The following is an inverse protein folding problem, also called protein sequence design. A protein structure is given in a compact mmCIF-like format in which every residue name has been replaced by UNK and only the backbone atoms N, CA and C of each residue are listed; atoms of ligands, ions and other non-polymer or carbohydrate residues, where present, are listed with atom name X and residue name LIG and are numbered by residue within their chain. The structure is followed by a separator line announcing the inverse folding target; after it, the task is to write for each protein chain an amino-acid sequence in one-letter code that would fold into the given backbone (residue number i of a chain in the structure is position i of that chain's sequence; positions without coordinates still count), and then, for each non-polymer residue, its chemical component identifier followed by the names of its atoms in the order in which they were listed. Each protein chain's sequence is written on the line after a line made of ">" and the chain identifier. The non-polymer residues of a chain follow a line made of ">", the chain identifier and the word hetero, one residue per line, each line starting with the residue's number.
data_IF_201369945607
#
_entry.id   IF_201369945607
#
_cell.length_a   1.000
_cell.length_b   1.000
_cell.length_c   1.000
_cell.angle_alpha   90.00
_cell.angle_beta   90.00
_cell.angle_gamma   90.00
#
_symmetry.space_group_name_H-M   'P 1'
#
loop_
_entity.id
_entity.type
_entity.pdbx_description
1 polymer ?
#
# COMPACT_ATOMS: atom_id res chain seq x y z
N UNK A 1 10.65 -4.64 6.10
CA UNK A 1 10.33 -3.24 5.19
C UNK A 1 10.79 -3.76 4.06
N UNK A 2 11.63 -4.53 3.76
CA UNK A 2 12.80 -4.20 2.57
C UNK A 2 11.99 -5.45 1.82
N UNK A 3 11.64 -6.86 2.58
CA UNK A 3 10.91 -8.16 1.51
C UNK A 3 9.91 -7.26 1.64
N UNK A 4 8.94 -6.99 2.35
CA UNK A 4 7.56 -5.71 1.61
C UNK A 4 7.44 -5.14 0.23
N UNK A 5 8.40 -4.70 0.34
CA UNK A 5 8.68 -3.63 -0.71
C UNK A 5 9.28 -4.13 -1.95
N UNK A 6 10.01 -5.23 -1.84
CA UNK A 6 10.30 -6.13 -3.00
C UNK A 6 9.51 -7.07 -3.52
N UNK A 7 8.50 -7.75 -2.05
CA UNK A 7 7.33 -8.44 -2.75
C UNK A 7 6.46 -7.41 -3.51
N UNK A 8 5.88 -6.29 -2.93
CA UNK A 8 5.07 -5.44 -3.73
C UNK A 8 5.87 -4.93 -4.95
N UNK A 9 7.32 -4.83 -5.27
CA UNK A 9 7.87 -4.60 -6.50
C UNK A 9 7.81 -5.41 -8.01
N UNK A 10 7.57 -6.94 -7.43
CA UNK A 10 7.48 -8.22 -7.81
C UNK A 10 5.69 -8.79 -8.59
N UNK A 11 4.84 -8.68 -7.36
CA UNK A 11 3.75 -8.65 -7.78
C UNK A 11 2.96 -7.04 -8.40
N UNK A 12 3.39 -6.40 -8.35
CA UNK A 12 2.78 -4.99 -8.83
C UNK A 12 3.25 -5.12 -10.33
N UNK A 13 4.77 -5.65 -10.82
CA UNK A 13 5.08 -5.77 -12.20
C UNK A 13 4.31 -6.76 -12.64
N UNK A 14 4.39 -7.82 -12.14
CA UNK A 14 3.39 -8.99 -12.60
C UNK A 14 1.80 -8.71 -12.46
N UNK A 15 1.32 -7.60 -12.12
CA UNK A 15 0.10 -7.36 -12.02
C UNK A 15 -0.10 -6.77 -13.29
N UNK A 16 0.92 -5.93 -13.92
CA UNK A 16 0.68 -4.86 -15.18
C UNK A 16 0.96 -6.01 -16.22
N UNK A 17 1.75 -6.80 -15.94
CA UNK A 17 1.78 -7.84 -17.58
C UNK A 17 0.41 -8.82 -17.30
N UNK A 18 -0.47 -9.35 -16.39
CA UNK A 18 -1.63 -9.88 -16.30
C UNK A 18 -2.11 -9.45 -16.77
N UNK A 19 -2.58 -7.83 -16.38
CA UNK A 19 -3.80 -6.55 -16.87
C UNK A 19 -3.29 -6.86 -18.47
N UNK A 20 -2.05 -6.83 -18.92
CA UNK A 20 -2.50 -6.60 -20.56
C UNK A 20 -2.48 -7.64 -21.17
N UNK A 21 -2.28 -8.90 -20.48
CA UNK A 21 -2.53 -10.07 -21.21
C UNK A 21 -4.09 -10.80 -21.18
N UNK A 22 -4.61 -10.69 -20.01
CA UNK A 22 -5.40 -11.02 -19.51
C UNK A 22 -6.85 -10.20 -20.33
N UNK A 23 -6.83 -8.68 -20.94
CA UNK A 23 -7.69 -8.47 -21.01
C UNK A 23 -7.37 -8.60 -22.86
N UNK A 24 -6.12 -8.73 -23.71
CA UNK A 24 -6.08 -8.84 -24.82
C UNK A 24 -6.36 -10.36 -25.01
N UNK A 25 -6.64 -11.62 -24.30
CA UNK A 25 -7.04 -12.49 -24.37
C UNK A 25 -8.18 -12.66 -24.30
N UNK A 26 -8.88 -11.77 -23.12
CA UNK A 26 -10.49 -11.88 -23.54
C UNK A 26 -11.16 -11.16 -24.72
N UNK A 27 -10.51 -9.58 -25.83
CA UNK A 27 -10.92 -9.30 -26.10
C UNK A 27 -11.67 -7.84 -25.76
N UNK A 28 -11.15 -7.93 -24.80
CA UNK A 28 -11.54 -6.63 -23.80
C UNK A 28 -11.13 -5.38 -24.56
N UNK A 29 -12.42 -4.59 -24.76
CA UNK A 29 -12.20 -3.20 -25.97
C UNK A 29 -11.06 -2.11 -25.71
N UNK A 30 -9.99 -1.72 -26.62
CA UNK A 30 -9.35 -1.12 -26.00
C UNK A 30 -9.56 0.61 -25.17
N UNK A 31 -9.20 1.12 -24.28
CA UNK A 31 -9.40 1.96 -23.79
C UNK A 31 -10.56 1.95 -22.98
N UNK A 32 -11.32 0.80 -22.27
CA UNK A 32 -12.61 0.66 -21.72
C UNK A 32 -11.66 0.40 -20.43
N UNK A 33 -12.17 1.63 -19.15
CA UNK A 33 -11.30 1.35 -18.23
C UNK A 33 -11.93 0.15 -17.20
N UNK A 34 -10.80 -0.72 -16.83
CA UNK A 34 -10.98 -1.86 -15.32
C UNK A 34 -10.16 -1.00 -14.70
N UNK A 35 -10.40 -2.00 -13.09
CA UNK A 35 -10.02 -2.12 -11.71
C UNK A 35 -8.31 -2.78 -12.57
N UNK A 36 -8.17 -3.90 -13.35
CA UNK A 36 -6.86 -4.07 -13.38
C UNK A 36 -6.21 -3.50 -13.85
N UNK A 37 -6.28 -2.35 -14.50
CA UNK A 37 -5.09 -1.40 -14.83
C UNK A 37 -5.02 -0.17 -13.46
N UNK A 38 -5.19 -0.38 -12.38
CA UNK A 38 -4.93 0.20 -11.13
C UNK A 38 -3.89 -0.38 -10.80
N UNK A 39 -4.50 -1.67 -9.94
CA UNK A 39 -3.46 -2.49 -9.35
C UNK A 39 -2.52 -2.82 -9.39
N UNK A 40 -1.46 -2.53 -10.28
CA UNK A 40 0.27 -2.79 -10.68
C UNK A 40 0.34 -0.84 -9.98
N UNK A 41 -0.19 0.28 -10.44
CA UNK A 41 -0.18 1.20 -9.66
C UNK A 41 -0.33 1.59 -8.10
N UNK A 42 -1.18 1.05 -7.86
CA UNK A 42 -0.84 0.57 -5.99
C UNK A 42 -0.38 0.24 -5.50
N UNK A 43 0.45 -1.23 -6.18
CA UNK A 43 0.96 -1.98 -5.87
C UNK A 43 2.61 -1.62 -5.71
N UNK A 44 2.60 -0.58 -6.62
CA UNK A 44 3.85 -0.16 -6.75
C UNK A 44 4.06 1.19 -6.35
N UNK A 45 3.06 1.88 -5.83
CA UNK A 45 3.21 3.34 -5.24
C UNK A 45 2.59 2.85 -3.99
N UNK A 46 1.37 2.84 -3.37
CA UNK A 46 1.54 2.04 -1.94
C UNK A 46 2.15 0.87 -1.53
N UNK A 47 2.48 -0.30 -2.16
CA UNK A 47 3.14 -0.66 -1.43
C UNK A 47 4.93 -0.60 -1.66
N UNK A 48 5.58 -0.52 -2.79
CA UNK A 48 6.68 -0.57 -3.03
C UNK A 48 7.24 0.62 -2.58
N UNK A 49 6.78 1.82 -3.16
CA UNK A 49 7.00 3.57 -3.03
C UNK A 49 7.22 3.62 -1.38
N UNK A 50 6.22 3.83 -0.68
CA UNK A 50 5.60 3.92 0.65
C UNK A 50 6.07 3.03 0.94
N UNK A 51 6.71 1.72 1.69
CA UNK A 51 7.98 0.87 2.00
C UNK A 51 9.38 1.42 2.15
N UNK A 52 9.71 1.54 0.81
CA UNK A 52 10.93 1.97 0.71
C UNK A 52 11.54 3.63 1.19
N UNK A 53 10.26 4.62 1.04
CA UNK A 53 10.19 5.88 2.25
C UNK A 53 10.37 5.45 3.78
N UNK A 54 9.49 5.01 3.79
CA UNK A 54 9.55 4.05 5.43
C UNK A 54 10.57 3.64 6.25
N UNK A 55 11.52 2.63 5.15
CA UNK A 55 12.56 2.27 5.06
C UNK A 55 13.65 3.29 5.30
N UNK A 56 14.04 4.30 4.50
CA UNK A 56 14.67 5.55 4.76
C UNK A 56 14.29 6.15 6.18
N UNK A 57 13.51 6.26 6.44
CA UNK A 57 12.76 7.10 7.25
C UNK A 57 13.45 6.02 9.11
N UNK A 58 12.86 5.03 8.67
CA UNK A 58 13.57 4.29 9.93
C UNK A 58 14.72 4.67 10.12
N UNK A 59 15.55 4.52 8.90
CA UNK A 59 17.12 4.56 8.89
C UNK A 59 17.56 5.62 10.07
N UNK A 60 17.10 6.43 9.52
CA UNK A 60 17.63 8.30 10.00
C UNK A 60 16.75 8.51 11.60
N UNK A 61 15.86 7.95 12.06
CA UNK A 61 14.74 8.13 13.18
C UNK A 61 14.34 7.01 13.83
N UNK A 62 14.95 6.23 13.50
CA UNK A 62 14.25 4.63 14.77
C UNK A 62 13.13 4.91 14.90
N UNK A 63 12.14 4.54 14.00
CA UNK A 63 10.30 4.66 13.93
C UNK A 63 10.30 3.10 14.91
N UNK A 64 10.90 2.27 15.10
CA UNK A 64 10.75 1.29 15.41
C UNK A 64 10.96 1.42 16.83
N UNK A 65 11.20 2.22 17.42
CA UNK A 65 11.13 2.66 18.71
C UNK A 65 9.76 2.79 19.36
N UNK A 66 9.16 3.33 18.26
CA UNK A 66 7.28 3.13 18.45
C UNK A 66 6.82 2.18 18.43
N UNK A 67 5.77 1.21 19.59
CA UNK A 67 4.77 -0.16 19.50
C UNK A 67 3.76 0.67 17.96
N UNK A 68 3.69 1.75 17.93
CA UNK A 68 3.27 2.24 16.88
C UNK A 68 3.16 1.59 15.12
N UNK A 69 4.36 1.70 15.40
CA UNK A 69 5.44 1.47 13.94
C UNK A 69 4.93 0.41 13.72
N UNK A 70 4.77 -0.92 15.08
CA UNK A 70 4.40 -2.13 14.74
C UNK A 70 3.03 -2.24 14.15
N UNK A 71 2.29 -1.81 14.72
CA UNK A 71 0.95 -1.65 13.99
C UNK A 71 0.71 -1.07 12.71
N UNK A 72 1.19 -0.01 12.56
CA UNK A 72 1.26 0.47 11.26
C UNK A 72 1.63 -0.56 9.93
N UNK A 73 3.02 -1.10 10.32
CA UNK A 73 3.65 -2.10 9.76
C UNK A 73 2.60 -2.55 9.00
N UNK A 74 1.87 -3.78 9.96
CA UNK A 74 0.17 -4.78 9.83
C UNK A 74 -0.56 -4.42 9.34
N UNK A 75 -0.86 -3.18 9.65
CA UNK A 75 -2.18 -2.83 9.68
C UNK A 75 -1.96 -2.38 8.13
N UNK A 76 -1.44 -1.49 7.66
CA UNK A 76 -1.22 -0.70 6.04
C UNK A 76 -1.01 -2.21 5.44
N UNK A 77 -0.02 -2.66 5.53
CA UNK A 77 0.44 -4.06 4.39
C UNK A 77 -0.87 -4.98 4.46
N UNK A 78 -1.79 -5.22 5.02
CA UNK A 78 -3.52 -5.66 5.34
C UNK A 78 -4.23 -4.76 4.61
N UNK A 79 -4.23 -3.81 4.85
CA UNK A 79 -4.81 -2.78 3.91
C UNK A 79 -4.48 -2.52 2.33
N UNK A 80 -3.59 -2.51 1.75
CA UNK A 80 -3.17 -2.29 0.53
C UNK A 80 -2.90 -3.83 0.11
N UNK A 81 -2.69 -5.26 0.63
CA UNK A 81 -3.24 -6.26 0.11
C UNK A 81 -4.57 -6.39 -0.01
N UNK A 82 -5.67 -6.21 0.61
CA UNK A 82 -7.03 -6.32 0.42
C UNK A 82 -7.26 -5.43 -0.43
N UNK A 83 -6.74 -4.30 -0.60
CA UNK A 83 -7.40 -2.98 -1.88
C UNK A 83 -6.79 -3.93 -3.11
N UNK A 84 -5.63 -4.30 -3.28
CA UNK A 84 -5.14 -4.95 -4.50
C UNK A 84 -6.18 -6.11 -4.85
N UNK A 85 -6.27 -6.66 -4.11
CA UNK A 85 -6.73 -8.00 -4.13
C UNK A 85 -8.33 -8.09 -4.32
N UNK A 86 -9.11 -7.13 -4.12
CA UNK A 86 -10.70 -6.79 -4.29
C UNK A 86 -10.66 -6.29 -5.36
N UNK A 87 -9.29 -5.34 -5.97
CA UNK A 87 -9.66 -4.50 -7.59
C UNK A 87 -8.83 -5.83 -8.20
N UNK A 88 -8.23 -6.57 -8.13
CA UNK A 88 -8.09 -7.77 -8.95
C UNK A 88 -9.30 -8.64 -9.30
N UNK A 89 -10.20 -8.98 -8.22
CA UNK A 89 -11.22 -9.44 -8.22
C UNK A 89 -12.38 -8.95 -8.97
N UNK A 90 -12.51 -7.91 -8.78
CA UNK A 90 -13.43 -6.97 -9.62
C UNK A 90 -13.27 -6.19 -11.01
N UNK A 91 -11.54 -6.32 -11.34
CA UNK A 91 -11.21 -5.95 -12.51
C UNK A 91 -11.53 -7.36 -13.57
N UNK A 92 -11.23 -8.59 -12.39
CA UNK A 92 -11.25 -9.26 -13.65
C UNK A 92 -12.75 -10.08 -14.17
N UNK A 93 -13.68 -9.60 -13.17
CA UNK A 93 -15.37 -9.70 -13.58
C UNK A 93 -15.60 -8.99 -14.41
N UNK A 94 -15.12 -7.66 -14.47
CA UNK A 94 -15.43 -6.52 -15.52
C UNK A 94 -15.03 -6.80 -17.32
N UNK A 95 -13.79 -8.08 -17.28
CA UNK A 95 -13.33 -7.98 -18.34
C UNK A 95 -13.43 -9.20 -18.76
N UNK A 96 -14.74 -10.02 -18.20
CA UNK A 96 -15.29 -11.15 -18.10
C UNK A 96 -17.10 -11.10 -18.73
N UNK A 97 -17.22 -9.63 -18.00
CA UNK A 97 -18.61 -9.13 -18.57
C UNK A 97 -19.67 -9.44 -17.19
N UNK A 98 -19.07 -10.04 -16.62
CA UNK A 98 -19.83 -10.73 -15.07
C UNK A 98 -20.32 -9.69 -14.16
N UNK A 99 -20.94 -9.45 -13.67
CA UNK A 99 -21.79 -8.82 -12.62
C UNK A 99 -20.82 -8.34 -11.51
N UNK A 100 -20.73 -7.58 -10.67
CA UNK A 100 -20.43 -7.44 -9.54
C UNK A 100 -21.17 -6.97 -8.48
N UNK A 101 -20.76 -7.47 -7.37
CA UNK A 101 -21.55 -7.62 -6.30
C UNK A 101 -21.08 -6.33 -5.06
N UNK A 102 -22.58 -5.70 -4.24
CA UNK A 102 -22.05 -4.46 -3.20
C UNK A 102 -20.91 -5.42 -2.40
N UNK A 103 -21.35 -6.79 -1.92
CA UNK A 103 -20.41 -6.87 -0.96
C UNK A 103 -18.72 -6.89 -1.67
N UNK A 104 -18.58 -6.92 -2.71
CA UNK A 104 -17.20 -6.74 -3.43
C UNK A 104 -16.60 -5.34 -3.09
N UNK A 105 -18.08 -4.35 -3.44
CA UNK A 105 -17.28 -2.90 -2.88
C UNK A 105 -17.27 -2.89 -1.41
N UNK A 106 -17.75 -3.19 -0.37
CA UNK A 106 -17.45 -3.56 0.90
C UNK A 106 -16.52 -3.50 1.00
N UNK A 107 -15.97 -4.72 1.09
CA UNK A 107 -14.47 -5.42 1.32
C UNK A 107 -13.76 -4.64 1.25
N UNK A 108 -13.55 -3.85 -0.34
CA UNK A 108 -12.53 -3.20 -0.95
C UNK A 108 -12.60 -1.90 0.08
N UNK A 109 -14.06 -1.22 0.98
CA UNK A 109 -14.16 -0.03 1.49
C UNK A 109 -12.99 -0.65 2.61
N UNK A 110 -13.64 -1.43 3.39
CA UNK A 110 -12.52 -1.98 4.45
C UNK A 110 -10.57 -1.79 4.11
N UNK A 111 -10.51 -2.24 2.63
CA UNK A 111 -9.07 -2.03 2.42
C UNK A 111 -8.45 -0.82 2.74
N UNK A 112 -9.61 0.20 2.21
CA UNK A 112 -8.54 1.78 2.21
C UNK A 112 -8.84 2.13 3.70
N UNK A 113 -10.21 2.16 4.24
CA UNK A 113 -10.08 1.53 6.02
C UNK A 113 -9.01 1.11 6.63
N UNK A 114 -8.30 0.67 6.17
CA UNK A 114 -7.12 -0.42 7.12
C UNK A 114 -5.55 0.57 6.60
N UNK A 115 -5.68 1.23 5.86
CA UNK A 115 -4.53 2.13 4.91
C UNK A 115 -4.53 3.66 5.51
N UNK A 116 -5.74 4.07 5.43
CA UNK A 116 -6.26 5.40 6.35
C UNK A 116 -5.15 5.22 7.76
N UNK A 117 -6.05 4.03 7.71
CA UNK A 117 -5.63 3.84 9.94
C UNK A 117 -3.98 3.45 10.42
N UNK A 118 -3.45 2.99 8.86
CA UNK A 118 -1.70 2.38 8.97
C UNK A 118 -1.10 3.90 8.77
N UNK A 119 -1.83 4.41 8.11
CA UNK A 119 -1.31 6.00 7.80
C UNK A 119 -0.95 7.07 8.92
N UNK A 120 -2.40 7.04 9.70
CA UNK A 120 -2.36 7.30 10.81
C UNK A 120 -1.50 6.99 11.86
N UNK A 121 -0.99 5.33 12.06
CA UNK A 121 -0.24 5.52 12.94
C UNK A 121 1.55 5.90 12.69
N UNK A 122 1.58 5.66 11.37
CA UNK A 122 2.72 6.28 11.17
C UNK A 122 2.91 7.33 10.71
N UNK A 123 2.03 8.38 11.12
CA UNK A 123 2.05 9.69 11.48
C UNK A 123 2.19 9.79 13.35
N UNK A 124 1.81 8.82 13.83
CA UNK A 124 1.68 9.44 15.14
C UNK A 124 3.29 8.93 15.64
N UNK A 125 3.82 8.10 15.18
CA UNK A 125 4.98 6.97 15.06
C UNK A 125 6.27 8.29 14.52
N UNK A 126 5.86 8.66 13.43
CA UNK A 126 6.78 10.10 13.13
C UNK A 126 6.88 11.06 14.05
N UNK A 127 5.65 11.46 14.28
CA UNK A 127 5.46 12.68 15.41
C UNK A 127 6.46 12.33 16.43
N UNK A 128 6.18 11.34 17.60
CA UNK A 128 7.15 11.06 18.18
C UNK A 128 8.48 10.97 18.17
N UNK A 129 8.92 10.25 16.90
CA UNK A 129 10.50 10.40 16.36
C UNK A 129 11.06 11.72 16.70
N UNK A 130 10.39 12.90 15.37
CA UNK A 130 10.73 14.25 15.73
C UNK A 130 10.86 14.73 16.90
N UNK A 131 10.06 14.76 17.84
CA UNK A 131 10.25 15.56 18.86
C UNK A 131 11.22 14.34 19.58
N UNK A 132 11.83 13.64 19.45
CA UNK A 132 12.73 12.70 20.29
C UNK A 132 13.88 13.38 19.81
N UNK A 133 14.13 13.59 18.07
CA UNK A 133 14.90 14.04 17.93
C UNK A 133 15.81 15.51 18.53
N UNK A 134 14.38 16.47 17.96
CA UNK A 134 14.74 17.95 18.79
C UNK A 134 15.24 18.01 20.19
N UNK A 135 14.44 16.98 21.09
CA UNK A 135 14.98 17.32 22.60
C UNK A 135 16.45 16.74 22.84
N UNK A 136 17.17 16.07 21.66
CA UNK A 136 18.73 15.35 21.83
C UNK A 136 19.17 16.47 21.47
N UNK A 137 19.12 17.24 20.32
CA UNK A 137 19.63 18.53 19.56
C UNK A 137 19.75 19.78 20.72
N UNK A 138 18.88 20.01 21.25
CA UNK A 138 18.75 20.92 22.59
C UNK A 138 19.61 21.00 23.52
N UNK A 139 19.63 19.35 24.27
CA UNK A 139 20.60 19.04 25.62
C UNK A 139 21.96 19.03 24.88
N UNK A 140 22.15 18.89 23.61
CA UNK A 140 23.35 18.82 22.95
C UNK A 140 24.28 20.30 22.92
N UNK A 141 23.12 21.46 22.77
CA UNK A 141 23.26 22.99 22.29
C UNK A 141 23.56 23.26 23.92
N UNK A 142 23.26 23.15 24.97
CA UNK A 142 23.47 23.25 26.32
C UNK A 142 23.99 22.76 27.33
N UNK A 143 25.39 21.75 26.76
CA UNK A 143 26.00 21.58 27.47
C UNK A 143 27.63 21.89 27.10
#
# INVERSE_FOLDING_TARGET
>A
LFIAAATYLATGLASGLFYREFTKLNGFPEGTATQLGFVHTHLLALGTLVMLIVMALEKTMALSADRRFTWFFWTYNAGVALTAAMMTWHGILTVLGRPSSAAIAGVAGLGHMLVTAGFVLLFLALGSAVRRHSAVETADTTA
#
